data_IF_946082376106
#
_entry.id   IF_946082376106
#
_cell.length_a   1.000
_cell.length_b   1.000
_cell.length_c   1.000
_cell.angle_alpha   90.00
_cell.angle_beta   90.00
_cell.angle_gamma   90.00
#
_symmetry.space_group_name_H-M   'P 1'
#
loop_
_entity.id
_entity.type
_entity.pdbx_description
1 polymer ?
#
# COMPACT_ATOMS: atom_id res chain seq x y z
N UNK A 1 19.58 12.24 -23.14
CA UNK A 1 19.09 11.51 -21.94
C UNK A 1 17.66 11.08 -22.14
N UNK A 2 17.67 9.32 -22.22
CA UNK A 2 16.57 9.34 -22.44
C UNK A 2 16.24 8.73 -20.65
N UNK A 3 15.26 9.47 -20.36
CA UNK A 3 14.67 9.25 -19.27
C UNK A 3 13.21 7.91 -19.52
N UNK A 4 13.25 7.05 -18.51
CA UNK A 4 12.44 6.17 -18.63
C UNK A 4 11.39 6.09 -18.00
N UNK A 5 11.44 6.67 -17.00
CA UNK A 5 10.32 7.31 -15.84
C UNK A 5 10.42 8.39 -15.99
N UNK A 6 9.56 9.72 -16.56
CA UNK A 6 9.70 10.86 -16.56
C UNK A 6 9.64 11.63 -15.20
N UNK A 7 8.21 11.19 -14.48
CA UNK A 7 7.61 11.89 -13.25
C UNK A 7 8.71 11.18 -11.69
N UNK A 8 8.67 9.22 -12.31
CA UNK A 8 9.84 9.34 -11.23
C UNK A 8 8.56 8.29 -10.24
N UNK A 9 7.38 7.94 -10.72
CA UNK A 9 6.82 7.51 -10.05
C UNK A 9 6.70 5.34 -9.81
N UNK A 10 7.82 5.22 -10.82
CA UNK A 10 8.16 3.77 -10.75
C UNK A 10 6.99 3.27 -11.96
N UNK A 11 6.87 3.82 -12.58
CA UNK A 11 6.07 2.60 -13.99
C UNK A 11 6.89 3.72 -14.73
N UNK A 12 7.01 2.62 -16.06
CA UNK A 12 8.19 3.32 -17.30
C UNK A 12 7.32 3.78 -17.94
N UNK A 13 7.47 4.94 -19.04
CA UNK A 13 7.39 6.00 -20.19
C UNK A 13 6.57 5.41 -20.79
N UNK A 14 6.80 3.84 -20.94
CA UNK A 14 6.50 3.15 -22.63
C UNK A 14 5.00 2.40 -22.17
N UNK A 15 5.27 2.02 -20.56
CA UNK A 15 3.66 1.52 -20.78
C UNK A 15 3.08 2.41 -19.92
N UNK A 16 2.72 3.99 -19.79
CA UNK A 16 2.25 4.92 -19.56
C UNK A 16 1.74 5.57 -20.95
N UNK A 17 2.59 5.99 -22.01
CA UNK A 17 2.27 6.23 -22.92
C UNK A 17 1.07 5.93 -23.90
N UNK A 18 0.72 4.54 -22.91
CA UNK A 18 -0.30 3.61 -23.74
C UNK A 18 -0.39 3.44 -25.11
N UNK A 19 0.46 3.36 -26.37
CA UNK A 19 0.75 2.92 -27.44
C UNK A 19 0.70 1.63 -27.84
N UNK A 20 -0.70 1.11 -28.35
CA UNK A 20 -0.67 -0.73 -28.41
C UNK A 20 0.18 -0.96 -29.66
N UNK A 21 0.82 0.19 -30.54
CA UNK A 21 1.81 0.02 -31.69
C UNK A 21 2.89 -0.52 -30.81
N UNK A 22 3.43 0.35 -30.16
CA UNK A 22 4.60 -0.23 -29.59
C UNK A 22 4.82 -1.38 -28.50
N UNK A 23 6.01 -2.13 -28.81
CA UNK A 23 6.65 -3.17 -28.51
C UNK A 23 7.48 -3.03 -27.34
N UNK A 24 7.88 -3.97 -26.82
CA UNK A 24 8.35 -4.31 -25.54
C UNK A 24 8.56 -5.43 -24.81
N UNK A 25 9.27 -6.53 -26.25
CA UNK A 25 8.80 -7.52 -25.90
C UNK A 25 9.88 -8.71 -24.88
N UNK A 26 10.78 -8.03 -24.24
CA UNK A 26 11.93 -8.14 -23.60
C UNK A 26 11.60 -7.89 -22.35
N UNK A 27 10.54 -6.99 -22.17
CA UNK A 27 10.38 -6.56 -21.04
C UNK A 27 11.23 -5.62 -19.64
N UNK A 28 11.94 -4.95 -21.01
CA UNK A 28 12.73 -3.98 -20.26
C UNK A 28 12.58 -1.98 -20.53
N UNK A 29 11.53 -1.67 -20.32
CA UNK A 29 11.14 -0.02 -20.37
C UNK A 29 11.23 0.38 -21.36
N UNK A 30 11.56 -0.48 -22.72
CA UNK A 30 12.19 0.12 -23.53
C UNK A 30 11.33 -0.30 -25.29
N UNK A 31 11.53 0.65 -26.32
CA UNK A 31 10.59 0.48 -27.17
C UNK A 31 11.71 -0.70 -28.21
N UNK A 32 11.47 -1.45 -28.94
CA UNK A 32 12.26 -2.44 -29.79
C UNK A 32 12.12 -2.23 -31.08
N UNK A 33 13.29 -1.82 -32.19
CA UNK A 33 13.75 -1.82 -33.01
C UNK A 33 15.06 -1.18 -33.64
N UNK A 34 15.21 -0.43 -35.05
CA UNK A 34 15.77 0.33 -35.73
C UNK A 34 15.35 1.93 -34.96
N UNK A 35 16.59 2.72 -35.17
CA UNK A 35 16.29 4.21 -35.51
C UNK A 35 17.07 4.86 -36.55
N UNK A 36 16.13 4.51 -37.96
CA UNK A 36 16.59 4.78 -38.98
C UNK A 36 17.16 6.34 -39.44
N UNK A 37 16.67 7.21 -38.97
CA UNK A 37 17.05 8.93 -38.71
C UNK A 37 17.42 9.26 -37.72
N UNK A 38 18.31 8.24 -36.99
CA UNK A 38 18.85 8.68 -35.73
C UNK A 38 18.46 10.20 -34.39
N UNK A 39 17.18 10.20 -34.65
CA UNK A 39 15.83 11.02 -34.08
C UNK A 39 15.98 10.84 -32.48
N UNK A 40 15.65 9.51 -32.16
CA UNK A 40 15.84 8.88 -30.91
C UNK A 40 14.53 7.77 -30.86
N UNK A 41 13.21 7.67 -31.88
CA UNK A 41 12.27 7.41 -31.53
C UNK A 41 12.46 6.09 -32.38
N UNK A 42 12.36 4.80 -32.01
CA UNK A 42 12.35 4.16 -32.67
C UNK A 42 11.29 3.26 -33.70
N UNK A 43 11.79 2.79 -34.81
CA UNK A 43 10.62 2.34 -35.44
C UNK A 43 9.21 1.84 -35.85
N UNK A 44 9.38 1.00 -34.06
CA UNK A 44 7.81 0.08 -34.41
C UNK A 44 7.07 1.80 -33.50
N UNK A 45 7.80 2.92 -32.48
CA UNK A 45 6.67 4.17 -32.13
C UNK A 45 7.00 5.31 -33.09
N UNK A 46 7.92 4.84 -34.43
CA UNK A 46 8.18 6.43 -35.69
C UNK A 46 6.98 6.22 -36.58
N UNK A 47 5.95 6.81 -36.83
CA UNK A 47 5.03 6.61 -37.92
C UNK A 47 6.14 7.07 -39.42
N UNK A 48 6.89 7.36 -39.42
CA UNK A 48 8.01 7.72 -40.70
C UNK A 48 9.24 7.99 -40.05
N UNK A 49 9.82 6.55 -39.74
CA UNK A 49 10.95 6.13 -39.77
C UNK A 49 12.29 6.30 -40.72
N UNK A 50 12.46 7.61 -41.16
CA UNK A 50 13.28 8.14 -41.97
C UNK A 50 12.91 9.60 -42.56
N UNK A 51 12.34 10.65 -41.11
CA UNK A 51 12.00 12.03 -40.84
C UNK A 51 12.37 11.97 -39.73
N UNK A 52 12.82 13.03 -39.33
CA UNK A 52 13.29 13.31 -37.69
C UNK A 52 11.68 13.62 -36.99
N UNK A 53 11.62 12.98 -35.61
CA UNK A 53 9.69 12.98 -35.37
C UNK A 53 9.29 11.99 -36.07
N UNK A 54 8.07 12.02 -34.94
CA UNK A 54 7.19 11.05 -35.58
C UNK A 54 5.72 11.76 -36.18
N UNK A 55 6.11 12.13 -37.67
CA UNK A 55 5.05 13.07 -37.90
C UNK A 55 3.56 12.49 -38.17
N UNK A 56 2.31 12.53 -37.11
CA UNK A 56 0.85 12.03 -37.08
C UNK A 56 1.25 10.81 -36.12
N UNK A 57 2.27 10.94 -35.28
CA UNK A 57 2.33 9.66 -34.45
C UNK A 57 0.51 9.97 -33.58
N UNK A 58 0.25 8.92 -33.14
CA UNK A 58 -0.50 8.90 -31.78
C UNK A 58 -0.45 9.72 -30.67
N UNK A 59 -1.48 10.62 -30.07
CA UNK A 59 -0.82 11.52 -29.02
C UNK A 59 -0.46 10.41 -27.80
N UNK A 60 0.51 11.06 -26.95
CA UNK A 60 0.83 10.03 -25.70
C UNK A 60 -0.60 9.86 -25.25
N UNK A 61 -0.80 8.62 -24.18
CA UNK A 61 -1.92 8.63 -23.24
C UNK A 61 -1.92 10.45 -22.34
N UNK A 62 -3.20 10.25 -21.99
CA UNK A 62 -4.11 11.27 -21.11
C UNK A 62 -5.20 10.95 -20.94
N UNK A 63 -5.18 10.55 -19.62
CA UNK A 63 -6.76 9.94 -19.05
C UNK A 63 -7.24 10.79 -18.29
N UNK A 64 -6.86 11.87 -17.45
CA UNK A 64 -7.87 12.97 -16.79
C UNK A 64 -7.95 14.22 -17.69
N UNK A 65 -7.56 14.09 -19.16
CA UNK A 65 -7.54 14.98 -20.11
C UNK A 65 -6.92 16.51 -19.40
N UNK A 66 -5.84 16.53 -18.80
CA UNK A 66 -5.31 17.68 -18.67
C UNK A 66 -4.08 18.22 -19.54
N UNK A 67 -3.17 19.14 -18.80
CA UNK A 67 -1.99 19.41 -20.01
C UNK A 67 -0.85 18.34 -20.06
N UNK A 68 -0.88 17.61 -19.22
CA UNK A 68 0.44 16.77 -18.84
C UNK A 68 -0.46 15.27 -19.39
N UNK A 69 0.74 14.02 -20.04
CA UNK A 69 0.35 13.05 -20.55
C UNK A 69 0.68 12.10 -19.63
N UNK A 70 0.19 10.92 -19.47
CA UNK A 70 0.36 10.28 -18.12
C UNK A 70 1.79 9.61 -17.54
N UNK A 71 2.77 9.50 -18.54
CA UNK A 71 4.25 9.35 -18.40
C UNK A 71 5.37 10.50 -17.65
N UNK A 72 4.26 12.08 -17.59
CA UNK A 72 4.30 13.26 -16.74
C UNK A 72 4.01 13.75 -15.67
N UNK A 73 2.80 12.33 -15.58
CA UNK A 73 1.99 12.72 -14.32
C UNK A 73 1.77 11.99 -12.96
N UNK A 74 1.87 12.64 -12.07
CA UNK A 74 1.41 11.94 -10.90
C UNK A 74 0.58 11.52 -10.15
N UNK A 75 -0.79 11.47 -11.18
CA UNK A 75 -2.30 11.48 -10.43
C UNK A 75 -3.08 11.38 -11.86
N UNK A 76 -2.51 10.51 -13.03
CA UNK A 76 -2.58 10.12 -14.18
C UNK A 76 -4.23 10.20 -14.47
N UNK A 77 -4.51 9.81 -13.79
CA UNK A 77 -6.69 9.96 -13.64
C UNK A 77 -7.38 10.86 -12.57
N UNK A 78 -6.37 11.66 -11.87
CA UNK A 78 -6.76 12.28 -10.97
C UNK A 78 -7.69 12.28 -9.92
N UNK A 79 -7.90 11.27 -9.53
CA UNK A 79 -8.61 10.76 -8.60
C UNK A 79 -7.68 10.94 -7.02
N UNK A 80 -7.17 11.43 -6.80
CA UNK A 80 -6.32 12.02 -5.61
C UNK A 80 -5.53 10.43 -4.83
N UNK A 81 -4.90 9.32 -5.54
CA UNK A 81 -4.30 8.59 -5.53
C UNK A 81 -2.89 8.75 -6.58
N UNK A 82 -1.49 8.63 -6.03
CA UNK A 82 -0.69 8.88 -7.25
C UNK A 82 -0.38 7.56 -7.53
N UNK A 83 0.15 7.55 -8.84
CA UNK A 83 0.72 6.70 -9.72
C UNK A 83 1.48 5.63 -9.08
N UNK A 84 2.30 6.60 -8.67
CA UNK A 84 3.33 5.40 -7.66
C UNK A 84 2.47 4.73 -6.31
N UNK A 85 1.53 4.89 -5.97
CA UNK A 85 1.05 4.29 -5.24
C UNK A 85 0.06 2.80 -5.77
N UNK A 86 -0.05 3.52 -7.12
CA UNK A 86 -1.32 2.75 -7.75
C UNK A 86 -0.59 1.74 -8.87
N UNK A 87 0.85 2.17 -9.06
CA UNK A 87 1.90 1.13 -10.23
C UNK A 87 1.53 -0.17 -8.46
N UNK A 88 1.62 -0.01 -7.46
CA UNK A 88 1.54 -1.29 -6.54
C UNK A 88 3.17 -2.14 -6.98
N UNK A 89 4.07 -1.41 -7.09
CA UNK A 89 5.22 -1.93 -6.73
C UNK A 89 6.09 -1.93 -5.38
N UNK A 90 6.08 -2.73 -4.97
CA UNK A 90 6.30 -2.75 -3.34
C UNK A 90 8.13 -1.90 -2.80
N UNK A 91 8.69 -1.76 -4.15
CA UNK A 91 9.96 -1.08 -4.30
C UNK A 91 10.42 0.21 -4.89
N UNK A 92 8.26 0.58 -5.02
CA UNK A 92 8.50 2.33 -5.27
C UNK A 92 7.75 2.71 -3.83
N UNK A 93 9.31 3.36 -2.92
CA UNK A 93 9.59 3.64 -1.48
C UNK A 93 9.51 4.70 -1.94
N UNK A 94 8.16 5.86 -1.40
CA UNK A 94 8.47 7.20 -0.91
C UNK A 94 8.17 7.26 0.80
N UNK A 95 8.70 7.50 1.79
CA UNK A 95 9.19 7.56 2.76
C UNK A 95 9.54 8.74 3.41
N UNK A 96 9.83 9.67 2.39
CA UNK A 96 10.34 10.76 3.02
C UNK A 96 10.92 11.72 1.74
N UNK A 97 10.10 12.68 0.97
CA UNK A 97 9.13 13.69 2.06
C UNK A 97 7.43 12.87 1.90
N UNK A 98 7.76 11.78 1.30
CA UNK A 98 5.54 10.94 0.65
C UNK A 98 4.96 12.40 -0.06
N UNK A 99 5.41 11.92 -1.06
CA UNK A 99 5.31 13.29 -1.71
C UNK A 99 4.80 12.52 -3.45
N UNK A 100 4.56 11.17 -3.60
CA UNK A 100 3.77 10.90 -4.82
C UNK A 100 5.12 10.52 -6.04
N UNK A 101 6.30 10.47 -5.03
CA UNK A 101 7.68 10.65 -6.25
C UNK A 101 8.65 9.05 -5.58
N UNK A 102 9.05 8.40 -6.31
CA UNK A 102 10.28 7.20 -5.59
C UNK A 102 11.41 8.20 -5.21
N UNK A 103 11.32 7.74 -3.50
CA UNK A 103 12.27 8.34 -2.72
C UNK A 103 14.04 8.57 -3.44
N UNK A 104 14.42 9.65 -4.10
CA UNK A 104 15.72 10.04 -4.54
C UNK A 104 16.67 8.48 -4.02
N UNK A 105 16.67 7.61 -5.05
CA UNK A 105 17.85 6.87 -4.86
C UNK A 105 19.23 6.67 -6.44
N UNK A 106 19.91 6.01 -5.86
CA UNK A 106 20.87 6.26 -6.98
C UNK A 106 20.66 6.15 -8.51
N UNK A 107 20.03 6.51 -9.61
CA UNK A 107 20.07 5.97 -10.67
C UNK A 107 21.96 5.32 -11.22
N UNK A 108 22.34 4.42 -11.26
CA UNK A 108 23.60 4.13 -11.73
C UNK A 108 23.96 3.73 -13.18
N UNK A 109 23.07 3.46 -13.73
CA UNK A 109 23.03 3.68 -15.55
C UNK A 109 22.92 5.00 -16.26
N UNK A 110 22.18 5.75 -15.24
CA UNK A 110 21.70 6.99 -15.96
C UNK A 110 20.20 6.87 -17.09
N UNK A 111 19.46 5.67 -16.92
CA UNK A 111 18.03 5.22 -17.82
C UNK A 111 17.00 6.19 -17.33
N UNK A 112 16.73 6.77 -15.46
CA UNK A 112 16.10 7.50 -15.46
C UNK A 112 14.99 6.65 -14.47
N UNK A 113 15.62 5.50 -14.21
CA UNK A 113 14.56 4.83 -13.32
C UNK A 113 15.42 4.70 -11.96
N UNK A 114 14.94 4.57 -10.90
CA UNK A 114 15.73 4.56 -9.66
C UNK A 114 15.77 3.44 -9.50
N UNK A 115 17.41 3.36 -8.58
CA UNK A 115 17.82 1.63 -8.42
C UNK A 115 17.05 1.35 -7.46
N UNK A 116 16.21 1.51 -6.66
CA UNK A 116 14.90 1.26 -5.81
C UNK A 116 14.12 0.50 -6.84
N UNK A 117 13.66 0.92 -7.89
CA UNK A 117 12.37 0.16 -8.50
C UNK A 117 12.88 -0.23 -10.31
N UNK A 118 14.35 0.09 -10.41
CA UNK A 118 15.01 -0.84 -11.56
C UNK A 118 15.19 -2.10 -11.42
N UNK A 119 14.76 -3.25 -12.49
CA UNK A 119 15.25 -4.80 -11.96
C UNK A 119 16.64 -4.84 -12.65
N UNK A 120 17.31 -3.67 -12.80
CA UNK A 120 18.57 -4.03 -14.21
C UNK A 120 19.39 -2.36 -13.76
N UNK A 121 20.17 -2.03 -12.44
CA UNK A 121 20.06 -1.27 -12.12
C UNK A 121 22.18 -0.89 -12.47
N UNK A 122 22.66 -1.57 -13.29
CA UNK A 122 23.52 -1.54 -13.83
C UNK A 122 23.89 -1.55 -15.30
N UNK A 123 22.30 -1.47 -15.86
CA UNK A 123 22.22 -1.89 -17.21
C UNK A 123 21.14 -0.76 -17.85
N UNK A 124 21.38 0.01 -18.58
CA UNK A 124 20.27 1.00 -19.25
C UNK A 124 18.62 0.12 -19.67
N UNK A 125 17.64 -0.08 -19.19
CA UNK A 125 16.63 -0.27 -19.17
C UNK A 125 16.07 -1.38 -17.79
N UNK A 126 14.58 -1.39 -17.97
CA UNK A 126 14.13 -1.90 -16.46
C UNK A 126 13.43 -3.31 -16.90
N UNK A 127 14.88 -4.16 -17.18
CA UNK A 127 14.50 -5.76 -17.45
C UNK A 127 13.65 -6.59 -16.16
N UNK A 128 12.65 -6.83 -16.65
CA UNK A 128 11.72 -7.84 -15.92
C UNK A 128 11.14 -6.80 -14.93
N UNK A 129 10.85 -5.47 -15.51
CA UNK A 129 9.65 -4.69 -14.83
C UNK A 129 7.93 -5.48 -14.40
N UNK A 130 7.72 -5.03 -13.37
CA UNK A 130 6.11 -5.66 -12.95
C UNK A 130 5.50 -4.56 -13.70
N UNK A 131 4.41 -5.38 -14.46
CA UNK A 131 3.15 -4.95 -15.10
C UNK A 131 2.55 -4.06 -13.71
N UNK A 132 2.19 -2.92 -13.94
CA UNK A 132 1.06 -1.80 -13.01
C UNK A 132 -0.08 -2.82 -12.36
N UNK A 133 -0.43 -2.20 -11.35
CA UNK A 133 -1.28 -3.08 -10.19
C UNK A 133 -2.74 -3.36 -11.61
N UNK A 134 -3.93 -4.35 -11.11
CA UNK A 134 -4.99 -3.77 -11.62
C UNK A 134 -5.48 -4.67 -10.49
N UNK A 135 -6.41 -3.56 -9.75
CA UNK A 135 -6.64 -4.79 -8.24
C UNK A 135 -7.85 -5.49 -8.52
N UNK A 136 -8.87 -4.95 -9.76
CA UNK A 136 -10.05 -5.85 -9.58
C UNK A 136 -9.86 -7.17 -11.10
N UNK A 137 -9.04 -7.10 -11.98
CA UNK A 137 -8.73 -7.50 -13.00
C UNK A 137 -9.35 -7.71 -14.33
N UNK A 138 -10.34 -6.65 -14.60
CA UNK A 138 -11.35 -6.48 -15.53
C UNK A 138 -10.96 -5.87 -16.44
N UNK A 139 -10.30 -4.41 -16.23
CA UNK A 139 -10.34 -3.28 -17.05
C UNK A 139 -8.59 -2.61 -17.08
N UNK A 140 -8.38 -1.17 -16.91
CA UNK A 140 -7.55 -0.74 -16.76
C UNK A 140 -6.72 -0.70 -15.67
N UNK A 141 -4.98 -0.69 -15.90
CA UNK A 141 -4.26 -0.65 -14.27
C UNK A 141 -5.05 0.69 -13.57
N UNK A 142 -4.82 0.05 -12.20
CA UNK A 142 -5.34 1.50 -11.27
C UNK A 142 -4.90 2.85 -11.41
N UNK A 143 -3.49 3.03 -11.49
CA UNK A 143 -3.50 4.67 -12.22
C UNK A 143 -3.86 5.37 -13.10
N UNK A 144 -4.39 4.53 -13.92
CA UNK A 144 -6.20 5.33 -14.45
C UNK A 144 -7.26 4.30 -14.79
N UNK A 145 -7.58 3.98 -13.63
CA UNK A 145 -8.75 3.56 -13.24
C UNK A 145 -9.44 4.51 -11.69
N UNK A 146 -9.90 5.28 -12.12
CA UNK A 146 -11.02 6.06 -10.67
C UNK A 146 -12.36 5.03 -10.02
N UNK A 147 -11.67 3.57 -10.40
CA UNK A 147 -12.99 2.68 -9.24
C UNK A 147 -12.38 1.39 -9.65
N UNK A 148 -10.67 1.06 -8.97
CA UNK A 148 -9.98 0.53 -9.33
C UNK A 148 -10.33 -1.00 -9.03
N UNK A 149 -11.03 -0.86 -7.95
CA UNK A 149 -11.61 -2.35 -7.12
C UNK A 149 -12.92 -2.58 -7.46
N UNK A 150 -13.48 -1.60 -8.67
CA UNK A 150 -15.15 -2.23 -9.32
C UNK A 150 -16.27 -1.92 -8.18
N UNK A 151 -16.26 -1.49 -7.61
CA UNK A 151 -17.29 -1.55 -5.84
C UNK A 151 -18.33 -0.62 -5.84
N UNK A 152 -18.12 -0.08 -7.35
CA UNK A 152 -19.21 1.23 -6.98
C UNK A 152 -19.09 2.62 -6.14
N UNK A 153 -17.49 2.39 -5.78
CA UNK A 153 -16.75 3.98 -5.12
C UNK A 153 -15.47 4.29 -5.66
N UNK A 154 -15.49 5.57 -6.34
CA UNK A 154 -14.61 5.94 -6.74
C UNK A 154 -13.52 5.96 -5.99
N UNK A 155 -12.30 6.13 -5.97
CA UNK A 155 -11.17 6.20 -5.67
C UNK A 155 -11.18 7.16 -4.37
N UNK A 156 -11.27 8.51 -5.08
CA UNK A 156 -11.22 9.41 -4.72
C UNK A 156 -11.99 9.72 -3.64
N UNK A 157 -13.13 8.75 -3.51
CA UNK A 157 -14.40 9.08 -2.29
C UNK A 157 -13.90 8.34 -1.24
N UNK A 158 -13.22 7.13 -1.50
CA UNK A 158 -12.39 5.79 -0.43
C UNK A 158 -11.29 6.30 0.03
N UNK A 159 -10.66 7.46 -0.45
CA UNK A 159 -9.54 8.24 0.45
C UNK A 159 -9.54 9.43 0.51
N UNK A 160 -11.34 9.46 0.76
CA UNK A 160 -12.18 10.70 2.04
C UNK A 160 -11.83 12.13 1.00
N UNK A 161 -11.41 12.15 -0.41
CA UNK A 161 -11.36 13.73 -1.11
C UNK A 161 -12.79 13.72 -1.98
N UNK A 162 -13.67 13.02 -1.66
CA UNK A 162 -14.82 12.96 -2.19
C UNK A 162 -16.11 14.16 -2.36
N UNK A 163 -15.36 14.83 -1.39
CA UNK A 163 -15.97 16.74 -1.56
C UNK A 163 -15.23 17.37 -2.55
N UNK A 164 -14.35 17.21 -3.22
CA UNK A 164 -13.27 17.17 -4.42
C UNK A 164 -14.24 16.94 -5.66
N UNK A 165 -14.75 16.01 -5.88
CA UNK A 165 -15.41 14.89 -6.75
C UNK A 165 -17.00 16.03 -6.90
N UNK A 166 -17.43 16.74 -7.10
CA UNK A 166 -18.94 17.11 -6.93
C UNK A 166 -19.72 16.94 -8.03
N UNK A 167 -19.19 15.84 -9.01
CA UNK A 167 -19.93 15.33 -10.64
C UNK A 167 -19.97 13.99 -10.47
N UNK A 168 -19.50 13.10 -9.65
CA UNK A 168 -19.15 12.01 -9.10
C UNK A 168 -18.59 11.45 -10.78
N UNK A 169 -17.83 11.81 -11.58
CA UNK A 169 -16.70 10.78 -12.03
C UNK A 169 -15.52 10.36 -11.91
N UNK A 170 -15.60 10.43 -10.35
CA UNK A 170 -14.09 9.88 -10.03
C UNK A 170 -12.74 10.96 -9.85
N UNK A 171 -12.91 11.76 -10.87
CA UNK A 171 -11.97 13.23 -10.26
C UNK A 171 -12.35 14.33 -9.95
N UNK A 172 -10.76 15.36 -9.52
CA UNK A 172 -10.88 16.44 -8.88
C UNK A 172 -11.59 17.38 -9.88
N UNK A 173 -12.59 17.99 -9.26
CA UNK A 173 -13.42 18.93 -10.00
C UNK A 173 -12.63 19.86 -10.45
N UNK A 174 -12.48 21.15 -11.73
CA UNK A 174 -11.60 21.90 -12.08
C UNK A 174 -10.65 21.74 -11.36
N UNK A 175 -9.07 21.07 -11.58
CA UNK A 175 -8.39 21.12 -11.17
C UNK A 175 -7.49 22.29 -11.45
N UNK A 176 -6.83 22.73 -9.57
CA UNK A 176 -5.55 23.41 -10.03
C UNK A 176 -4.12 23.50 -9.38
N UNK A 177 -3.20 23.30 -11.22
CA UNK A 177 -1.86 23.04 -10.45
C UNK A 177 -1.23 24.15 -10.33
N UNK A 178 0.03 24.49 -10.12
CA UNK A 178 0.82 25.22 -9.80
C UNK A 178 1.95 25.46 -10.20
N UNK A 179 2.58 24.23 -10.37
CA UNK A 179 3.38 23.32 -10.74
C UNK A 179 3.78 22.33 -11.78
N UNK A 180 2.49 22.05 -12.77
CA UNK A 180 2.47 21.49 -13.45
C UNK A 180 3.39 20.22 -12.97
N UNK A 181 3.13 19.20 -12.29
CA UNK A 181 3.27 17.93 -11.77
C UNK A 181 2.13 16.54 -11.91
N UNK A 182 0.81 17.22 -11.91
CA UNK A 182 -0.03 16.66 -12.21
C UNK A 182 -0.99 16.16 -11.46
N UNK A 183 -0.74 17.06 -10.35
CA UNK A 183 -1.46 17.06 -8.46
C UNK A 183 -2.24 18.17 -8.77
N UNK A 184 -3.60 18.04 -8.35
CA UNK A 184 -4.13 19.07 -8.21
C UNK A 184 -4.29 19.44 -6.98
N UNK A 185 -4.18 21.06 -6.67
CA UNK A 185 -3.93 21.74 -4.98
C UNK A 185 -5.57 22.14 -4.75
N UNK A 186 -6.22 21.49 -5.22
CA UNK A 186 -7.93 21.54 -4.62
C UNK A 186 -8.04 20.97 -3.29
N UNK A 187 -8.25 21.90 -2.41
CA UNK A 187 -8.27 22.14 -1.21
C UNK A 187 -6.65 21.66 -0.66
N UNK A 188 -5.97 21.95 -1.38
CA UNK A 188 -4.56 21.60 -0.38
C UNK A 188 -4.32 20.37 -0.67
N UNK A 189 -4.98 19.28 -1.49
CA UNK A 189 -4.19 17.92 -1.99
C UNK A 189 -2.35 18.14 -2.38
N UNK A 190 -2.64 18.96 -2.83
CA UNK A 190 -1.35 19.08 -3.07
C UNK A 190 -0.31 19.95 -2.47
N UNK A 191 0.57 19.25 -1.10
CA UNK A 191 1.57 19.05 -0.03
C UNK A 191 2.66 20.49 -0.70
N UNK A 192 2.78 20.27 -1.69
CA UNK A 192 4.31 21.15 -2.16
C UNK A 192 3.40 22.08 -3.61
N UNK A 193 2.82 22.58 -3.52
CA UNK A 193 2.14 23.63 -4.59
C UNK A 193 3.23 25.04 -5.01
N UNK A 194 4.54 24.73 -5.13
CA UNK A 194 5.80 25.38 -6.07
C UNK A 194 6.79 24.36 -6.11
N UNK A 195 6.49 22.95 -5.64
CA UNK A 195 7.76 21.81 -5.81
C UNK A 195 7.28 20.58 -6.50
N UNK A 196 7.63 20.23 -7.65
CA UNK A 196 7.34 18.83 -8.22
C UNK A 196 6.90 17.87 -6.64
N UNK A 197 5.88 16.94 -7.29
CA UNK A 197 5.08 16.00 -6.03
C UNK A 197 4.77 16.91 -4.78
N UNK A 198 3.78 16.20 -3.86
CA UNK A 198 3.03 16.76 -3.09
C UNK A 198 1.60 15.83 -2.88
N UNK A 199 1.92 14.65 -3.42
CA UNK A 199 0.35 13.63 -3.34
C UNK A 199 0.71 12.59 -2.06
N UNK A 200 0.77 12.88 -0.95
CA UNK A 200 1.14 12.10 0.13
C UNK A 200 0.56 10.42 -0.07
N UNK A 201 1.32 9.54 0.23
CA UNK A 201 1.13 8.55 0.43
C UNK A 201 -0.82 8.10 1.19
N UNK A 202 -1.09 9.24 1.39
CA UNK A 202 -2.76 9.02 1.22
C UNK A 202 -3.10 10.08 2.41
N UNK A 203 -3.70 11.05 2.23
CA UNK A 203 -4.55 11.58 3.29
C UNK A 203 -6.11 10.71 2.54
N UNK A 204 -6.11 10.00 4.04
CA UNK A 204 -7.36 9.86 4.19
C UNK A 204 -8.00 8.28 3.75
N UNK A 205 -6.51 7.40 3.84
CA UNK A 205 -6.55 6.10 3.81
C UNK A 205 -6.26 5.37 5.16
N UNK A 206 -6.35 3.98 5.82
CA UNK A 206 -6.21 3.97 6.91
C UNK A 206 -4.53 2.88 6.70
N UNK A 207 -4.15 2.90 8.05
CA UNK A 207 -2.83 1.95 7.98
C UNK A 207 -2.84 1.20 9.24
N UNK A 208 -2.60 0.17 9.23
CA UNK A 208 -3.24 -0.74 10.59
C UNK A 208 -1.68 -1.25 10.61
N UNK A 209 -1.69 -0.95 12.01
CA UNK A 209 -0.38 -0.97 13.09
C UNK A 209 -0.87 -2.55 14.47
N UNK A 210 -0.34 -3.29 13.90
CA UNK A 210 -0.91 -4.53 15.09
C UNK A 210 0.20 -3.87 16.43
N UNK A 211 -0.46 -4.65 17.61
CA UNK A 211 0.16 -4.47 18.76
C UNK A 211 -0.16 -5.68 19.77
N UNK A 212 0.80 -6.02 20.89
CA UNK A 212 0.38 -7.16 21.80
C UNK A 212 0.70 -7.23 22.77
N UNK A 213 -0.07 -6.57 24.15
CA UNK A 213 0.03 -6.36 25.38
C UNK A 213 -0.63 -7.59 26.11
N UNK A 214 0.36 -8.02 27.60
CA UNK A 214 -0.15 -8.76 28.38
C UNK A 214 0.52 -8.30 29.78
N UNK A 215 0.21 -9.09 31.19
CA UNK A 215 1.07 -8.90 32.51
C UNK A 215 2.31 -9.55 32.74
N UNK A 216 3.52 -9.45 31.72
CA UNK A 216 4.24 -10.11 31.43
C UNK A 216 4.88 -11.46 30.78
N UNK A 217 5.60 -11.53 30.35
CA UNK A 217 5.58 -12.77 29.56
C UNK A 217 5.71 -13.99 29.82
N UNK A 218 6.25 -14.16 30.96
CA UNK A 218 6.66 -15.53 31.63
C UNK A 218 5.71 -15.99 32.67
N UNK A 219 5.53 -17.54 32.41
CA UNK A 219 4.62 -18.01 33.39
C UNK A 219 4.90 -18.63 34.14
N UNK A 220 4.08 -19.36 35.07
CA UNK A 220 4.19 -20.90 35.54
C UNK A 220 3.59 -21.60 35.14
N UNK A 221 3.69 -22.88 34.88
CA UNK A 221 3.14 -24.15 35.20
C UNK A 221 2.04 -24.10 35.13
N UNK A 222 1.03 -24.16 34.14
CA UNK A 222 -0.61 -24.39 33.97
C UNK A 222 -0.94 -23.14 34.26
N UNK A 223 -0.31 -21.37 34.60
CA UNK A 223 -0.70 -20.26 34.71
C UNK A 223 -1.21 -19.80 33.15
N UNK A 224 -2.25 -18.93 33.59
CA UNK A 224 -3.20 -18.47 32.78
C UNK A 224 -2.87 -16.89 32.59
N UNK A 225 -3.02 -16.36 31.45
CA UNK A 225 -2.49 -14.74 31.34
C UNK A 225 -3.81 -14.58 30.50
N UNK A 226 -4.47 -13.10 30.14
CA UNK A 226 -5.07 -12.35 29.30
C UNK A 226 -3.40 -11.69 28.42
N UNK A 227 -3.84 -12.04 26.88
CA UNK A 227 -3.17 -11.20 25.74
C UNK A 227 -4.00 -10.48 25.54
N UNK A 228 -4.09 -8.94 25.30
CA UNK A 228 -4.70 -8.32 24.61
C UNK A 228 -3.73 -7.61 22.83
N UNK A 229 -4.62 -8.19 21.87
CA UNK A 229 -3.96 -7.22 20.46
C UNK A 229 -4.96 -6.16 20.66
N UNK A 230 -4.17 -5.19 19.77
CA UNK A 230 -4.83 -3.83 19.14
C UNK A 230 -4.31 -3.81 17.79
N UNK A 231 -5.36 -3.50 17.09
CA UNK A 231 -4.86 -2.93 15.69
C UNK A 231 -5.34 -1.53 15.77
N UNK A 232 -4.45 -1.04 15.50
CA UNK A 232 -4.35 0.86 15.54
C UNK A 232 -4.63 1.16 13.92
N UNK A 233 -5.56 2.16 13.75
CA UNK A 233 -5.62 2.67 12.77
C UNK A 233 -4.53 4.01 12.96
N UNK A 234 -3.20 3.64 12.10
CA UNK A 234 -2.15 4.88 12.05
C UNK A 234 -2.13 5.91 10.96
N UNK A 235 -3.03 5.74 10.02
CA UNK A 235 -3.50 6.51 9.33
C UNK A 235 -4.65 7.49 9.07
N UNK A 236 -4.84 8.18 8.12
CA UNK A 236 -5.60 9.66 8.42
C UNK A 236 -6.71 9.12 7.59
N UNK A 237 -7.14 8.16 7.10
CA UNK A 237 -7.96 7.62 6.85
C UNK A 237 -8.94 6.44 7.70
N UNK A 238 -10.24 5.73 7.40
CA UNK A 238 -10.56 5.14 8.70
C UNK A 238 -11.34 3.68 7.39
N UNK A 239 -10.83 2.82 8.37
CA UNK A 239 -10.98 1.45 6.93
C UNK A 239 -12.03 1.33 6.04
N UNK A 240 -11.68 0.89 4.66
CA UNK A 240 -12.72 0.75 3.78
C UNK A 240 -12.47 -0.87 3.57
N UNK A 241 -13.43 -2.02 4.02
CA UNK A 241 -13.47 -3.12 3.63
C UNK A 241 -12.95 -3.83 4.75
N UNK A 242 -13.10 -5.13 4.51
CA UNK A 242 -13.00 -6.28 5.46
C UNK A 242 -11.28 -5.98 6.06
N UNK A 243 -11.35 -5.47 7.69
CA UNK A 243 -9.89 -5.80 8.83
C UNK A 243 -9.93 -7.21 9.04
N UNK A 244 -8.87 -7.57 8.62
CA UNK A 244 -8.05 -8.90 8.92
C UNK A 244 -6.75 -9.24 9.25
N UNK A 245 -6.74 -9.83 10.41
CA UNK A 245 -5.52 -10.17 10.65
C UNK A 245 -5.19 -11.70 11.59
N UNK A 246 -3.96 -12.33 11.06
CA UNK A 246 -3.48 -13.81 11.55
C UNK A 246 -2.97 -13.73 13.10
N UNK A 247 -3.45 -14.98 13.79
CA UNK A 247 -2.44 -14.93 15.37
C UNK A 247 -1.82 -16.51 14.79
N UNK A 248 -0.86 -16.72 15.48
CA UNK A 248 0.03 -17.59 15.56
C UNK A 248 -0.54 -18.56 16.21
N UNK A 249 -0.82 -20.12 16.12
CA UNK A 249 -0.58 -20.91 17.45
C UNK A 249 0.50 -21.32 17.89
N UNK A 250 0.36 -22.01 19.60
CA UNK A 250 1.26 -21.47 20.42
C UNK A 250 1.93 -23.03 20.87
N UNK A 251 1.09 -23.89 20.06
CA UNK A 251 1.07 -25.32 20.72
C UNK A 251 2.80 -25.88 19.90
N UNK A 252 3.11 -26.73 20.82
CA UNK A 252 2.60 -27.31 21.75
C UNK A 252 2.49 -26.87 23.39
N UNK A 253 3.46 -26.16 22.80
CA UNK A 253 3.69 -25.36 24.39
C UNK A 253 2.85 -24.73 25.56
N UNK A 254 2.15 -23.73 24.75
CA UNK A 254 1.25 -23.26 25.11
C UNK A 254 -0.19 -23.94 24.65
N UNK A 255 -1.71 -22.97 24.68
CA UNK A 255 -3.17 -22.98 24.37
C UNK A 255 -3.16 -21.39 24.24
N UNK A 256 -4.47 -21.50 23.44
CA UNK A 256 -4.98 -20.47 23.41
C UNK A 256 -6.46 -20.91 23.08
N UNK A 257 -7.20 -19.63 24.34
CA UNK A 257 -8.84 -20.21 24.26
C UNK A 257 -9.20 -18.94 24.29
N UNK A 258 -10.32 -18.27 23.44
CA UNK A 258 -10.84 -17.59 22.82
C UNK A 258 -12.48 -17.23 23.35
N UNK A 259 -13.04 -16.12 23.98
CA UNK A 259 -14.37 -16.47 24.29
C UNK A 259 -14.50 -15.31 23.20
N UNK A 260 -15.71 -15.49 22.48
CA UNK A 260 -16.23 -14.40 21.41
C UNK A 260 -16.89 -13.50 21.93
N UNK A 261 -17.29 -13.47 23.02
CA UNK A 261 -18.04 -12.28 23.89
C UNK A 261 -17.26 -11.84 24.83
N UNK A 262 -16.01 -11.38 25.21
CA UNK A 262 -15.30 -11.17 26.22
C UNK A 262 -15.32 -9.05 25.77
N UNK A 263 -15.67 -8.90 26.86
CA UNK A 263 -15.70 -7.32 26.57
C UNK A 263 -14.71 -6.92 27.90
N UNK A 264 -14.04 -7.51 28.47
CA UNK A 264 -12.93 -7.07 29.94
C UNK A 264 -11.51 -8.08 29.67
N UNK A 265 -10.58 -7.25 30.20
CA UNK A 265 -9.29 -8.11 30.03
C UNK A 265 -8.45 -7.80 31.97
N UNK A 266 -7.63 -8.36 32.37
CA UNK A 266 -7.04 -8.07 33.18
C UNK A 266 -5.25 -7.61 32.76
N UNK A 267 -5.15 -7.30 32.28
CA UNK A 267 -4.05 -6.49 31.18
C UNK A 267 -3.89 -5.39 31.80
N UNK A 268 -2.67 -5.22 32.69
CA UNK A 268 -2.71 -3.44 32.90
C UNK A 268 -1.43 -3.40 31.74
N UNK A 269 -1.77 -2.33 30.82
CA UNK A 269 -0.85 -1.50 30.13
C UNK A 269 -0.92 0.05 30.72
N UNK A 270 0.51 0.77 30.31
CA UNK A 270 0.46 2.13 30.76
C UNK A 270 -1.32 3.17 30.34
N UNK A 271 -1.83 3.16 31.30
CA UNK A 271 -3.20 3.92 31.27
C UNK A 271 -3.81 4.93 30.64
N UNK A 272 -2.45 5.88 29.27
CA UNK A 272 -2.68 6.17 28.35
C UNK A 272 -3.35 5.51 27.43
N UNK A 273 -2.47 4.20 27.08
CA UNK A 273 -2.82 3.47 25.39
C UNK A 273 -3.45 2.66 25.72
N UNK A 274 -3.81 2.09 26.77
CA UNK A 274 -4.79 0.85 26.74
C UNK A 274 -5.99 0.82 27.94
N UNK A 275 -6.99 1.76 27.62
CA UNK A 275 -8.46 1.36 28.38
C UNK A 275 -8.91 0.14 28.47
N UNK A 276 -9.17 -0.45 29.47
CA UNK A 276 -9.47 -1.78 30.18
C UNK A 276 -10.67 -2.45 28.91
N UNK A 277 -11.35 -1.72 27.85
CA UNK A 277 -12.17 -2.51 27.48
C UNK A 277 -11.85 -2.88 26.08
N UNK A 278 -12.14 -4.18 25.52
CA UNK A 278 -11.65 -5.09 24.68
C UNK A 278 -13.33 -5.56 24.22
N UNK A 279 -13.37 -5.70 22.97
CA UNK A 279 -15.06 -6.37 22.53
C UNK A 279 -14.74 -7.55 21.30
N UNK A 280 -14.65 -8.40 21.93
CA UNK A 280 -14.64 -9.92 21.03
C UNK A 280 -15.58 -9.86 20.03
N UNK A 281 -16.70 -9.53 20.88
CA UNK A 281 -18.21 -9.65 19.57
C UNK A 281 -18.08 -8.64 18.29
N UNK A 282 -17.29 -8.26 18.09
CA UNK A 282 -17.14 -7.49 16.95
C UNK A 282 -16.17 -8.29 15.97
N UNK A 283 -15.65 -9.64 16.01
CA UNK A 283 -14.97 -9.96 15.43
C UNK A 283 -15.04 -11.49 15.16
N UNK A 284 -14.94 -11.87 14.05
CA UNK A 284 -15.13 -13.57 13.95
C UNK A 284 -13.89 -14.03 14.18
N UNK A 285 -13.46 -15.05 14.70
CA UNK A 285 -12.40 -16.15 15.40
C UNK A 285 -12.71 -17.49 13.87
N UNK A 286 -11.87 -17.40 13.01
CA UNK A 286 -11.63 -18.50 12.63
C UNK A 286 -10.32 -19.58 12.50
N UNK A 287 -10.28 -20.58 13.48
CA UNK A 287 -9.22 -21.72 13.39
C UNK A 287 -8.80 -22.52 12.38
N UNK A 288 -7.57 -22.13 11.47
CA UNK A 288 -6.65 -22.47 10.97
C UNK A 288 -5.77 -23.43 10.95
N UNK A 289 -5.06 -24.54 10.26
CA UNK A 289 -4.25 -25.56 11.01
C UNK A 289 -2.44 -25.38 11.81
N UNK A 290 -2.36 -23.67 11.73
CA UNK A 290 -1.09 -23.59 12.05
C UNK A 290 -1.65 -22.21 12.40
N UNK A 291 -2.96 -21.71 13.01
CA UNK A 291 -3.11 -20.36 13.31
C UNK A 291 -4.52 -19.94 13.22
N UNK A 292 -4.67 -18.87 14.28
CA UNK A 292 -6.44 -18.21 14.06
C UNK A 292 -6.24 -17.14 13.09
N UNK A 293 -7.69 -17.08 12.28
CA UNK A 293 -7.80 -15.61 11.16
C UNK A 293 -9.04 -14.53 11.61
N UNK A 294 -8.34 -13.83 12.59
CA UNK A 294 -9.31 -12.53 12.89
C UNK A 294 -9.89 -11.75 12.00
N UNK A 295 -11.20 -11.91 12.00
CA UNK A 295 -11.92 -10.83 10.78
C UNK A 295 -12.80 -9.89 11.74
N UNK A 296 -12.76 -8.49 11.05
CA UNK A 296 -13.67 -7.66 11.57
C UNK A 296 -15.16 -7.89 11.28
N UNK A 297 -16.14 -7.34 11.68
CA UNK A 297 -17.76 -8.32 11.43
C UNK A 297 -17.56 -6.89 10.55
N UNK A 298 -18.73 -6.94 9.35
CA UNK A 298 -19.30 -5.92 8.49
C UNK A 298 -20.11 -5.09 9.57
N UNK A 299 -19.93 -3.61 9.29
CA UNK A 299 -20.43 -2.59 10.29
C UNK A 299 -19.97 -2.13 10.92
N UNK A 300 -18.61 -2.33 11.48
CA UNK A 300 -17.51 -2.03 12.08
C UNK A 300 -16.38 -1.52 11.41
N UNK A 301 -15.67 -0.45 11.95
CA UNK A 301 -14.65 0.17 11.28
C UNK A 301 -13.39 0.33 12.06
N UNK A 302 -12.28 0.74 12.07
CA UNK A 302 -11.20 1.64 12.76
C UNK A 302 -11.21 2.69 12.23
N UNK A 303 -11.43 3.83 12.85
CA UNK A 303 -11.26 5.45 12.43
C UNK A 303 -10.00 6.04 12.74
N UNK A 304 -9.13 7.33 12.01
CA UNK A 304 -8.02 7.63 11.94
C UNK A 304 -7.83 7.31 13.05
N UNK A 305 -6.83 7.48 13.71
CA UNK A 305 -6.03 7.73 14.86
C UNK A 305 -6.81 6.78 16.12
N UNK A 306 -7.65 5.86 15.60
CA UNK A 306 -8.13 5.33 16.40
C UNK A 306 -7.76 3.57 16.71
N UNK A 307 -8.34 2.60 17.38
CA UNK A 307 -7.95 1.39 17.57
C UNK A 307 -9.19 0.27 17.70
N UNK A 308 -9.36 -0.57 17.61
CA UNK A 308 -9.88 -1.95 18.43
C UNK A 308 -9.21 -2.86 18.97
N UNK A 309 -9.36 -3.59 19.94
CA UNK A 309 -8.99 -4.68 20.54
C UNK A 309 -9.74 -6.05 21.19
N UNK A 310 -9.04 -6.94 20.46
CA UNK A 310 -9.49 -8.39 21.27
C UNK A 310 -8.64 -8.78 22.49
N UNK A 311 -9.11 -9.49 23.29
CA UNK A 311 -8.28 -10.10 24.12
C UNK A 311 -8.56 -11.97 23.98
N UNK A 312 -7.34 -12.57 24.26
CA UNK A 312 -7.48 -14.27 24.42
C UNK A 312 -6.71 -14.63 25.63
N UNK A 313 -7.14 -15.77 26.01
CA UNK A 313 -6.65 -16.63 27.03
C UNK A 313 -5.03 -17.33 26.51
N UNK A 314 -4.12 -17.04 27.10
CA UNK A 314 -3.21 -18.27 27.10
C UNK A 314 -2.49 -18.48 28.17
N UNK A 315 -2.64 -20.32 27.99
CA UNK A 315 -2.39 -21.02 28.91
C UNK A 315 -0.86 -21.90 28.67
N UNK A 316 -0.30 -21.81 29.92
CA UNK A 316 1.64 -21.81 29.61
C UNK A 316 0.86 -24.11 29.99
N UNK A 317 1.42 -24.45 29.12
CA UNK A 317 1.54 -26.30 29.39
C UNK A 317 2.61 -26.99 30.34
N UNK A 318 2.57 -28.15 30.55
CA UNK A 318 3.45 -28.81 31.65
C UNK A 318 4.46 -28.81 30.72
N UNK A 319 5.53 -28.31 29.91
CA UNK A 319 6.75 -28.37 28.98
C UNK A 319 7.40 -27.39 30.14
N UNK A 320 8.88 -27.54 31.13
CA UNK A 320 9.22 -26.55 31.37
C UNK A 320 10.28 -26.19 30.44
N UNK A 321 10.89 -25.03 30.74
CA UNK A 321 11.45 -24.15 29.99
C UNK A 321 11.26 -23.85 28.46
N UNK A 322 10.17 -24.16 28.27
CA UNK A 322 9.49 -23.76 26.98
C UNK A 322 9.36 -22.31 26.60
N UNK A 323 9.81 -22.20 25.31
CA UNK A 323 9.46 -20.35 25.19
C UNK A 323 8.18 -20.69 23.80
N UNK A 324 8.00 -19.72 23.54
CA UNK A 324 6.81 -19.06 22.36
C UNK A 324 6.76 -17.92 21.85
N UNK A 325 6.48 -17.67 20.42
CA UNK A 325 6.51 -16.58 20.03
C UNK A 325 5.09 -15.96 19.98
N UNK A 326 4.23 -14.56 20.45
CA UNK A 326 3.00 -14.76 19.79
C UNK A 326 3.15 -13.78 18.24
N UNK A 327 2.78 -14.06 17.12
CA UNK A 327 2.57 -12.86 16.42
C UNK A 327 1.55 -12.54 15.43
N UNK A 328 1.13 -11.73 15.95
CA UNK A 328 -0.14 -11.31 15.43
C UNK A 328 0.76 -10.17 13.70
N UNK A 329 -0.33 -10.55 12.82
CA UNK A 329 0.51 -10.16 11.39
C UNK A 329 -0.96 -9.57 10.54
N UNK A 330 -1.15 -8.35 10.34
CA UNK A 330 -2.37 -7.75 8.97
C UNK A 330 -1.64 -8.20 7.99
N UNK A 331 -2.83 -8.86 7.22
CA UNK A 331 -2.96 -8.77 5.89
C UNK A 331 -2.83 -7.74 5.14
N UNK A 332 -1.99 -8.08 3.94
CA UNK A 332 -1.84 -6.59 2.85
C UNK A 332 -2.92 -6.74 2.09
N UNK A 333 -3.92 -5.15 2.31
CA UNK A 333 -4.94 -5.31 1.69
C UNK A 333 -6.15 -5.39 2.43
N UNK A 334 -5.96 -5.04 3.10
CA UNK A 334 -7.26 -5.51 4.29
C UNK A 334 -7.45 -4.05 5.10
N UNK A 335 -8.92 -3.88 4.47
CA UNK A 335 -9.71 -2.41 5.35
C UNK A 335 -8.82 -1.12 4.67
N UNK A 336 -8.43 -1.33 4.07
CA UNK A 336 -7.88 -0.04 3.17
C UNK A 336 -6.41 0.49 3.17
N UNK A 337 -5.51 0.72 2.63
CA UNK A 337 -4.15 0.98 3.07
C UNK A 337 -3.25 0.51 3.85
N UNK A 338 -2.31 -0.67 3.61
CA UNK A 338 -1.51 -1.19 4.20
C UNK A 338 0.19 -0.88 4.20
N UNK A 339 0.14 0.44 3.57
CA UNK A 339 1.52 0.76 3.53
C UNK A 339 1.61 1.64 4.57
N UNK A 340 2.92 1.74 5.12
CA UNK A 340 4.17 1.07 4.56
C UNK A 340 3.91 -0.38 5.36
N UNK A 341 3.94 -0.93 4.68
CA UNK A 341 3.83 -2.70 4.71
C UNK A 341 4.63 -3.04 6.43
N UNK A 342 5.98 -2.44 6.88
CA UNK A 342 6.90 -2.44 7.57
C UNK A 342 6.22 -2.74 8.79
N UNK A 343 5.12 -1.88 9.39
CA UNK A 343 4.58 -2.00 11.00
C UNK A 343 3.49 -3.49 11.14
N UNK A 344 2.90 -3.77 9.69
CA UNK A 344 1.91 -4.53 9.59
C UNK A 344 1.99 -6.05 10.78
N UNK A 345 3.40 -6.00 11.79
CA UNK A 345 3.71 -7.32 12.32
C UNK A 345 3.90 -6.81 13.54
N UNK A 346 3.44 -7.53 14.69
CA UNK A 346 3.62 -7.37 16.35
C UNK A 346 4.14 -8.81 17.28
N UNK A 347 5.21 -8.63 17.40
CA UNK A 347 6.11 -9.82 17.69
C UNK A 347 6.08 -9.61 19.65
N UNK A 348 5.58 -10.85 20.43
CA UNK A 348 5.24 -10.71 21.77
C UNK A 348 6.19 -12.33 22.27
N UNK A 349 7.27 -12.17 23.16
CA UNK A 349 7.94 -13.12 23.50
C UNK A 349 7.55 -13.71 24.54
N UNK A 350 7.14 -14.86 24.77
CA UNK A 350 6.31 -15.57 25.97
C UNK A 350 7.30 -16.94 26.62
N UNK A 351 7.36 -17.11 27.95
CA UNK A 351 8.12 -18.82 28.55
C UNK A 351 7.46 -19.17 29.60
N UNK A 352 7.67 -20.37 29.79
CA UNK A 352 7.39 -21.51 30.76
C UNK A 352 8.87 -21.55 32.28
N UNK A 353 8.65 -20.45 33.04
CA UNK A 353 9.22 -20.55 34.15
C UNK A 353 9.41 -22.04 34.86
N UNK A 354 10.62 -22.77 34.77
CA UNK A 354 10.83 -23.79 35.55
C UNK A 354 11.20 -23.55 37.95
N UNK A 355 9.59 -23.77 38.20
CA UNK A 355 9.83 -23.61 39.42
C UNK A 355 10.33 -23.93 40.28
N UNK A 356 11.64 -25.33 40.13
CA UNK A 356 12.45 -26.37 40.02
C UNK A 356 14.17 -25.55 40.37
N UNK A 357 14.27 -24.58 39.89
CA UNK A 357 15.98 -23.87 40.23
C UNK A 357 15.47 -22.34 40.65
#
# INVERSE_FOLDING_TARGET
>A
MNDLDSDNDGINDIIENGDPAITDAEGNGMVEGADNDKDGILGPADTNDGVFGSPNGPAPLNSDNDPLPNFQDLDSDNDSVSDLVESGDPNAVDNSPEDGVVDDSPDTDGDGIQDSVDNAPGTFGDNGSPAPQNTDGADTPDYIDTDSNNDSTNDIVSNGNGGLDGNNDGMVDNPTDPDNDGIANNGGLDEKPTEFGGLSQQAGTPDLTPSVFSNGGTYNVSEQKDIVIVIYNTGDGATSGPVTFELNKLTPSFTIAIDPNATTTNVTAPAATMPPTVNNSEWTFTEQATRYVVTLKDGFSIPAGSNKKIVIQVTATNTPNAAATITARVFNGTGGGETPTTNNSAVYRISINDSNN
#
